data_IF_155995676709
#
_entry.id   IF_155995676709
#
_cell.length_a   1.000
_cell.length_b   1.000
_cell.length_c   1.000
_cell.angle_alpha   90.00
_cell.angle_beta   90.00
_cell.angle_gamma   90.00
#
_symmetry.space_group_name_H-M   'P 1'
#
loop_
_entity.id
_entity.type
_entity.pdbx_description
1 polymer ?
#
# COMPACT_ATOMS: atom_id res chain seq x y z
N UNK A 1 -27.08 -3.07 -4.69
CA UNK A 1 -26.06 -1.75 -4.47
C UNK A 1 -25.78 -0.93 -5.83
N UNK A 2 -27.24 0.19 -5.19
CA UNK A 2 -27.90 0.97 -6.22
C UNK A 2 -27.22 1.64 -6.82
N UNK A 3 -27.70 2.22 -8.39
CA UNK A 3 -27.15 3.22 -9.36
C UNK A 3 -27.05 4.58 -8.71
N UNK A 4 -28.02 5.06 -7.86
CA UNK A 4 -28.05 6.34 -6.75
C UNK A 4 -26.95 6.28 -6.14
N UNK A 5 -26.50 5.07 -5.57
CA UNK A 5 -25.39 5.62 -4.44
C UNK A 5 -24.17 5.61 -5.38
N UNK A 6 -23.63 4.64 -6.52
CA UNK A 6 -22.49 4.99 -7.70
C UNK A 6 -22.51 6.66 -7.99
N UNK A 7 -23.63 7.24 -8.36
CA UNK A 7 -23.67 8.76 -8.79
C UNK A 7 -23.48 9.31 -7.62
N UNK A 8 -23.80 9.37 -6.39
CA UNK A 8 -23.48 10.37 -5.08
C UNK A 8 -22.02 9.75 -5.21
N UNK A 9 -21.44 8.60 -5.30
CA UNK A 9 -19.90 8.14 -5.19
C UNK A 9 -18.63 8.97 -6.09
N UNK A 10 -19.72 8.79 -7.57
CA UNK A 10 -18.38 10.03 -7.89
C UNK A 10 -18.38 11.67 -8.39
N UNK A 11 -19.34 11.87 -7.75
CA UNK A 11 -20.14 13.47 -7.59
C UNK A 11 -18.89 13.89 -6.17
N UNK A 12 -18.75 13.04 -5.34
CA UNK A 12 -17.95 13.16 -4.10
C UNK A 12 -16.74 13.38 -4.55
N UNK A 13 -15.95 12.53 -5.51
CA UNK A 13 -14.72 12.16 -6.11
C UNK A 13 -14.41 12.66 -7.32
N UNK A 14 -15.42 13.66 -7.53
CA UNK A 14 -14.92 14.80 -9.11
C UNK A 14 -14.25 15.99 -8.54
N UNK A 15 -14.72 16.27 -7.46
CA UNK A 15 -13.58 17.64 -6.97
C UNK A 15 -12.53 17.68 -6.68
N UNK A 16 -12.07 16.34 -6.36
CA UNK A 16 -10.85 15.50 -5.84
C UNK A 16 -9.52 15.38 -7.28
N UNK A 17 -10.19 15.00 -8.28
CA UNK A 17 -9.50 14.43 -9.54
C UNK A 17 -9.01 15.65 -10.29
N UNK A 18 -9.58 17.42 -10.04
CA UNK A 18 -9.58 18.16 -10.73
C UNK A 18 -8.75 19.25 -9.88
N UNK A 19 -8.18 19.44 -8.78
CA UNK A 19 -7.69 19.90 -8.27
C UNK A 19 -5.73 19.37 -8.17
N UNK A 20 -4.97 19.72 -9.40
CA UNK A 20 -3.72 19.16 -9.18
C UNK A 20 -2.69 19.68 -8.43
N UNK A 21 -2.97 20.77 -7.42
CA UNK A 21 -2.05 20.61 -6.26
C UNK A 21 -3.09 21.19 -5.05
N UNK A 22 -2.61 20.32 -3.88
CA UNK A 22 -1.97 20.25 -2.97
C UNK A 22 -2.65 18.86 -1.64
N UNK A 23 -1.51 18.10 -1.67
CA UNK A 23 -1.13 17.37 -0.69
C UNK A 23 -0.40 15.60 -0.59
N UNK A 24 0.83 15.48 -1.41
CA UNK A 24 0.68 13.71 -0.80
C UNK A 24 0.95 13.17 0.34
N UNK A 25 0.12 13.20 0.49
CA UNK A 25 0.18 12.16 2.07
C UNK A 25 -0.50 11.01 1.62
N UNK A 26 -0.52 10.26 0.82
CA UNK A 26 -0.27 8.60 0.44
C UNK A 26 -0.64 8.44 -0.12
N UNK A 27 0.46 8.56 -1.39
CA UNK A 27 1.45 8.18 -2.65
C UNK A 27 2.81 7.99 -2.03
N UNK A 28 3.14 6.54 -1.16
CA UNK A 28 3.90 6.59 -1.06
C UNK A 28 4.53 5.97 -2.70
N UNK A 29 5.15 6.56 -3.43
CA UNK A 29 5.79 6.48 -4.37
C UNK A 29 6.15 4.96 -4.58
N UNK A 30 5.24 4.42 -5.46
CA UNK A 30 5.45 3.41 -5.92
C UNK A 30 6.37 3.29 -7.44
N UNK A 31 6.76 4.57 -7.52
CA UNK A 31 8.19 4.71 -9.04
C UNK A 31 9.17 4.72 -8.24
N UNK A 32 9.99 4.40 -7.23
CA UNK A 32 11.80 4.13 -7.09
C UNK A 32 11.85 2.50 -7.18
N UNK A 33 12.82 2.47 -7.86
CA UNK A 33 13.53 1.66 -8.63
C UNK A 33 13.26 0.13 -7.41
N UNK A 34 12.81 -0.87 -7.97
CA UNK A 34 12.37 -1.60 -6.78
C UNK A 34 13.13 -3.28 -5.78
N UNK A 35 13.98 -2.42 -5.88
CA UNK A 35 15.78 -3.01 -5.43
C UNK A 35 16.47 -2.42 -4.46
N UNK A 36 15.96 -0.75 -4.27
CA UNK A 36 16.87 -0.05 -3.04
C UNK A 36 16.80 -0.63 -2.11
N UNK A 37 17.74 -1.30 -0.82
CA UNK A 37 17.54 -2.03 0.41
C UNK A 37 16.57 -1.29 1.84
N UNK A 38 16.35 0.14 1.18
CA UNK A 38 15.54 0.61 2.20
C UNK A 38 14.63 0.77 2.01
N UNK A 39 13.58 0.52 1.14
CA UNK A 39 12.20 0.06 0.36
C UNK A 39 12.02 -1.49 1.02
N UNK A 40 13.03 -2.12 0.72
CA UNK A 40 12.85 -3.42 1.18
C UNK A 40 12.69 -3.71 2.58
N UNK A 41 13.31 -2.65 3.94
CA UNK A 41 12.90 -2.85 4.92
C UNK A 41 12.38 -2.00 4.85
N UNK A 42 11.75 -1.07 5.16
CA UNK A 42 10.04 -0.56 4.95
C UNK A 42 8.98 -1.08 4.75
N UNK A 43 8.90 -2.52 3.70
CA UNK A 43 8.23 -3.58 3.03
C UNK A 43 8.32 -4.36 4.42
N UNK A 44 8.98 -4.87 4.81
CA UNK A 44 9.38 -5.74 6.29
C UNK A 44 8.78 -4.98 7.65
N UNK A 45 8.60 -3.57 8.02
CA UNK A 45 8.07 -3.33 8.47
C UNK A 45 6.37 -3.16 9.03
N UNK A 46 6.39 -2.90 7.35
CA UNK A 46 4.51 -3.29 7.12
C UNK A 46 4.39 -4.38 7.32
N UNK A 47 5.23 -5.56 6.94
CA UNK A 47 4.59 -7.48 6.58
C UNK A 47 4.85 -7.24 8.55
N UNK A 48 5.46 -6.84 9.15
CA UNK A 48 5.28 -6.81 10.39
C UNK A 48 4.06 -6.48 11.67
N UNK A 49 3.59 -5.20 11.17
CA UNK A 49 2.27 -4.17 11.49
C UNK A 49 0.80 -5.56 10.79
N UNK A 50 1.08 -6.09 9.53
CA UNK A 50 -0.29 -6.68 9.24
C UNK A 50 0.04 -7.97 9.87
N UNK A 51 0.86 -8.91 10.48
CA UNK A 51 1.01 -10.23 11.26
C UNK A 51 0.27 -9.90 12.85
N UNK A 52 0.83 -8.41 13.23
CA UNK A 52 0.74 -7.97 14.54
C UNK A 52 -1.20 -7.58 14.56
N UNK A 53 -1.47 -7.03 13.79
CA UNK A 53 -3.10 -6.94 13.78
C UNK A 53 -3.85 -7.85 13.46
N UNK A 54 -2.96 -9.19 12.78
CA UNK A 54 -4.16 -11.06 12.94
C UNK A 54 -4.47 -10.62 11.35
N UNK A 55 -3.79 -9.52 9.93
CA UNK A 55 -4.20 -9.85 9.07
C UNK A 55 -3.75 -11.16 8.47
N UNK A 56 -2.56 -11.38 8.88
CA UNK A 56 -1.19 -12.48 8.26
C UNK A 56 -0.95 -13.50 9.52
N UNK A 57 -1.69 -14.58 9.04
CA UNK A 57 -0.66 -15.91 10.23
C UNK A 57 0.48 -16.09 10.22
N UNK A 58 1.05 -16.58 11.20
CA UNK A 58 2.88 -17.03 10.94
C UNK A 58 3.07 -17.48 10.08
N UNK A 59 2.73 -18.42 9.40
CA UNK A 59 3.22 -19.64 8.09
C UNK A 59 3.06 -18.24 7.15
N UNK A 60 1.75 -17.07 6.60
CA UNK A 60 2.21 -16.35 5.65
C UNK A 60 3.13 -15.10 5.73
N UNK A 61 3.28 -14.66 6.84
CA UNK A 61 4.45 -13.66 7.41
C UNK A 61 5.64 -14.10 7.32
N UNK A 62 6.25 -15.83 7.76
CA UNK A 62 7.53 -16.33 7.35
C UNK A 62 8.04 -16.05 5.51
N UNK A 63 6.44 -16.99 4.87
CA UNK A 63 7.18 -16.83 3.68
C UNK A 63 7.31 -15.64 2.45
N UNK A 64 6.76 -14.20 3.13
CA UNK A 64 6.51 -12.98 2.65
C UNK A 64 7.91 -12.33 3.41
N UNK A 65 8.22 -13.02 4.55
CA UNK A 65 9.46 -12.35 4.86
C UNK A 65 10.64 -12.58 4.25
N UNK A 66 10.46 -14.50 4.01
CA UNK A 66 12.09 -14.77 3.23
C UNK A 66 12.11 -14.22 1.72
N UNK A 67 10.86 -14.08 0.91
CA UNK A 67 10.71 -13.24 -0.50
C UNK A 67 11.40 -12.42 -0.25
N UNK A 68 11.08 -11.06 0.56
CA UNK A 68 11.99 -9.68 0.65
C UNK A 68 12.82 -9.99 1.08
N UNK A 69 13.55 -10.62 1.69
CA UNK A 69 14.89 -11.31 2.16
C UNK A 69 16.12 -11.56 0.69
N UNK A 70 15.06 -12.09 -0.16
CA UNK A 70 16.02 -13.14 -0.94
C UNK A 70 16.08 -11.93 -2.25
N UNK A 71 15.32 -10.73 -2.24
CA UNK A 71 15.61 -9.52 -3.18
C UNK A 71 16.86 -8.34 -2.47
N UNK A 72 17.35 -8.57 -1.43
CA UNK A 72 18.92 -8.30 -1.13
C UNK A 72 19.46 -8.67 -1.44
N UNK A 73 19.68 -9.92 -2.01
CA UNK A 73 20.88 -10.65 -2.33
C UNK A 73 21.73 -10.07 -3.76
#
# INVERSE_FOLDING_TARGET
>A
MDKEDAEKFYDRIKGLYNNDQVSPQKQANYSVTEHSPQIIFDQLEKLGKLRENGILTDIEFTEQKRKLLEKLK
#
